data_IF_865957730369
#
_entry.id   IF_865957730369
#
_cell.length_a   1.000
_cell.length_b   1.000
_cell.length_c   1.000
_cell.angle_alpha   90.00
_cell.angle_beta   90.00
_cell.angle_gamma   90.00
#
_symmetry.space_group_name_H-M   'P 1'
#
loop_
_entity.id
_entity.type
_entity.pdbx_description
1 polymer ?
#
# COMPACT_ATOMS: atom_id res chain seq x y z
N UNK A 1 -5.38 10.37 4.88
CA UNK A 1 -4.38 9.54 3.40
C UNK A 1 -3.14 9.15 4.09
N UNK A 2 -3.10 7.64 4.28
CA UNK A 2 -1.52 6.89 4.87
C UNK A 2 -1.19 6.52 4.19
N UNK A 3 0.73 6.73 4.19
CA UNK A 3 1.64 6.70 3.32
C UNK A 3 2.36 5.45 3.68
N UNK A 4 3.00 4.61 2.91
CA UNK A 4 3.77 3.16 3.20
C UNK A 4 4.83 3.23 2.29
N UNK A 5 5.95 3.18 2.72
CA UNK A 5 6.88 2.64 1.77
C UNK A 5 7.09 1.54 1.77
N UNK A 6 7.23 0.89 0.40
CA UNK A 6 7.68 -0.72 0.28
C UNK A 6 9.08 -0.60 -1.38
N UNK A 7 9.75 -1.27 -0.45
CA UNK A 7 10.62 -0.88 -1.34
C UNK A 7 11.25 -1.78 -2.21
N UNK A 8 10.09 -2.58 -2.47
CA UNK A 8 10.22 -4.16 -3.48
C UNK A 8 9.69 -3.74 -4.60
N UNK A 9 8.35 -2.80 -4.42
CA UNK A 9 8.16 -1.88 -5.83
C UNK A 9 8.66 -1.35 -6.82
N UNK A 10 9.30 -2.27 -8.22
CA UNK A 10 10.17 -2.06 -9.02
C UNK A 10 9.34 -1.85 -10.20
N UNK A 11 8.37 -2.29 -10.32
CA UNK A 11 7.10 -1.98 -11.80
C UNK A 11 6.06 -1.99 -11.25
N UNK A 12 5.24 -1.32 -12.52
CA UNK A 12 4.04 -1.24 -12.47
C UNK A 12 2.92 -2.81 -12.21
N UNK A 13 3.40 -3.97 -11.96
CA UNK A 13 2.80 -5.21 -11.81
C UNK A 13 2.79 -5.25 -10.07
N UNK A 14 3.85 -4.68 -9.57
CA UNK A 14 3.69 -4.73 -8.15
C UNK A 14 2.70 -3.67 -7.79
N UNK A 15 2.59 -2.49 -8.39
CA UNK A 15 1.86 -1.48 -7.79
C UNK A 15 0.09 -2.18 -8.19
N UNK A 16 0.17 -2.81 -9.23
CA UNK A 16 -1.27 -3.24 -9.36
C UNK A 16 -1.88 -4.76 -8.60
N UNK A 17 -0.71 -5.00 -7.63
CA UNK A 17 -0.84 -6.66 -6.97
C UNK A 17 -1.67 -5.96 -5.88
N UNK A 18 -0.11 -5.06 -5.16
CA UNK A 18 -0.62 -4.04 -4.09
C UNK A 18 -1.79 -3.36 -4.07
N UNK A 19 -2.28 -2.69 -5.04
CA UNK A 19 -3.65 -2.14 -4.85
C UNK A 19 -4.72 -3.19 -5.15
N UNK A 20 -4.75 -4.51 -5.58
CA UNK A 20 -5.23 -5.26 -5.69
C UNK A 20 -5.42 -5.84 -4.29
N UNK A 21 -4.47 -6.18 -3.16
CA UNK A 21 -4.39 -6.49 -2.10
C UNK A 21 -5.36 -5.86 -1.26
N UNK A 22 -4.89 -4.41 -1.37
CA UNK A 22 -5.68 -3.26 -0.35
C UNK A 22 -7.60 -3.42 -0.72
N UNK A 23 -7.52 -3.24 -2.05
CA UNK A 23 -9.07 -3.27 -2.57
C UNK A 23 -9.71 -4.20 -2.18
N UNK A 24 -9.59 -5.03 -2.00
CA UNK A 24 -9.47 -6.76 -1.32
C UNK A 24 -9.93 -6.67 0.60
N UNK A 25 -8.97 -6.06 0.96
CA UNK A 25 -9.44 -5.58 2.11
C UNK A 25 -10.40 -4.52 2.53
N UNK A 26 -10.47 -3.48 1.65
CA UNK A 26 -11.18 -2.33 2.00
C UNK A 26 -11.46 -1.90 -0.21
N UNK A 27 -12.36 -2.07 -0.20
CA UNK A 27 -13.09 -2.35 -1.59
C UNK A 27 -13.55 -0.52 -1.42
N UNK A 28 -13.64 0.16 -0.96
CA UNK A 28 -13.25 1.56 -0.88
C UNK A 28 -11.79 2.49 -0.65
N UNK A 29 -11.01 1.70 -0.86
CA UNK A 29 -10.11 2.38 -0.75
C UNK A 29 -9.39 3.24 -1.86
N UNK A 30 -9.19 4.34 -1.92
CA UNK A 30 -8.38 4.85 -2.89
C UNK A 30 -6.81 4.37 -2.51
N UNK A 31 -5.98 4.32 -3.45
CA UNK A 31 -4.42 3.51 -3.76
C UNK A 31 -3.85 4.49 -4.77
N UNK A 32 -2.66 5.02 -4.42
CA UNK A 32 -1.89 6.16 -4.88
C UNK A 32 -0.97 5.54 -5.04
N UNK A 33 0.42 5.29 -6.04
CA UNK A 33 1.08 4.76 -6.17
C UNK A 33 2.42 5.39 -6.86
N UNK A 34 3.27 5.91 -5.95
CA UNK A 34 4.35 6.65 -6.57
C UNK A 34 5.55 5.27 -6.63
N UNK A 35 6.13 4.98 -7.98
CA UNK A 35 7.35 4.15 -8.12
C UNK A 35 8.97 4.65 -7.98
N UNK A 36 8.79 6.05 -7.91
CA UNK A 36 10.21 6.72 -8.21
C UNK A 36 10.24 7.42 -6.26
N UNK A 37 9.38 7.66 -5.75
CA UNK A 37 9.77 8.05 -4.44
C UNK A 37 9.65 5.97 -3.25
N UNK A 38 9.15 5.24 -3.88
CA UNK A 38 8.77 3.80 -3.33
C UNK A 38 7.39 4.15 -2.68
N UNK A 39 6.56 5.19 -2.68
CA UNK A 39 5.80 4.96 -1.53
C UNK A 39 4.22 4.99 -2.33
N UNK A 40 3.02 3.94 -1.66
CA UNK A 40 1.96 4.30 -1.70
C UNK A 40 0.74 4.99 -0.69
N UNK A 41 0.55 5.93 -1.40
CA UNK A 41 -0.76 6.95 -0.54
C UNK A 41 -2.07 5.66 -0.38
N UNK A 42 -1.97 5.53 0.66
CA UNK A 42 -3.95 4.63 0.82
C UNK A 42 -4.68 5.49 1.83
N UNK A 43 -5.82 5.96 0.98
CA UNK A 43 -6.91 6.61 1.96
C UNK A 43 -7.73 5.44 1.81
N UNK A 44 -8.26 5.28 3.09
CA UNK A 44 -9.24 3.92 3.50
C UNK A 44 -9.45 3.96 5.01
N UNK A 45 -10.54 3.77 4.92
CA UNK A 45 -11.11 3.58 6.80
C UNK A 45 -10.39 2.96 7.72
N UNK A 46 -9.52 1.64 7.08
CA UNK A 46 -9.20 0.87 7.93
C UNK A 46 -7.72 1.30 8.56
N UNK A 47 -7.60 0.70 9.71
CA UNK A 47 -6.24 0.60 10.36
C UNK A 47 -4.74 0.67 9.49
N UNK A 48 -3.96 1.37 9.63
CA UNK A 48 -2.54 1.37 9.34
C UNK A 48 -2.43 -0.38 9.73
N UNK A 49 -2.38 -1.08 10.38
CA UNK A 49 -1.75 -2.52 11.06
C UNK A 49 -2.94 -3.28 9.83
N UNK A 50 -3.99 -3.41 9.38
CA UNK A 50 -4.68 -3.92 8.54
C UNK A 50 -4.15 -3.80 7.31
N UNK A 51 -3.90 -2.57 6.87
CA UNK A 51 -3.30 -2.12 5.29
C UNK A 51 -1.78 -2.85 5.21
N UNK A 52 -1.36 -3.23 6.03
CA UNK A 52 0.32 -3.78 6.41
C UNK A 52 0.03 -5.20 6.22
N UNK A 53 -0.76 -5.90 6.85
CA UNK A 53 -0.79 -7.08 6.86
C UNK A 53 -1.56 -7.44 5.17
N UNK A 54 -2.93 -6.44 4.67
CA UNK A 54 -2.87 -6.97 3.77
C UNK A 54 -1.86 -6.82 2.14
N UNK A 55 -1.40 -6.12 2.90
CA UNK A 55 0.19 -5.78 1.61
C UNK A 55 0.90 -7.20 1.65
N UNK A 56 1.03 -7.53 3.30
CA UNK A 56 2.27 -8.64 3.74
C UNK A 56 1.64 -9.92 2.70
N UNK A 57 -0.04 -10.13 3.29
CA UNK A 57 -0.78 -11.25 2.49
C UNK A 57 -0.16 -11.98 1.04
N UNK A 58 -0.22 -10.56 0.40
CA UNK A 58 0.09 -10.17 -1.11
C UNK A 58 1.56 -10.39 -1.29
N UNK A 59 2.51 -10.92 -0.23
CA UNK A 59 3.74 -10.75 -0.52
C UNK A 59 4.70 -9.81 -0.46
N UNK A 60 4.21 -8.29 -0.09
CA UNK A 60 4.96 -6.97 0.18
C UNK A 60 5.04 -6.30 1.18
N UNK A 61 6.28 -6.11 1.75
CA UNK A 61 6.24 -5.69 2.97
C UNK A 61 6.63 -3.83 2.94
N UNK A 62 5.12 -3.63 3.47
CA UNK A 62 5.34 -2.39 3.54
C UNK A 62 5.75 -1.96 5.31
N UNK A 63 6.49 -0.76 4.87
CA UNK A 63 6.10 0.31 6.43
C UNK A 63 6.04 1.84 6.35
N UNK A 64 4.70 1.44 7.62
CA UNK A 64 4.57 3.13 6.93
C UNK A 64 5.59 3.99 7.52
N UNK A 65 5.17 5.32 6.69
CA UNK A 65 6.10 6.47 6.79
C UNK A 65 5.38 7.55 6.98
N UNK A 66 5.45 7.81 8.29
CA UNK A 66 4.48 9.23 9.37
C UNK A 66 5.26 10.36 8.06
N UNK A 67 4.82 11.45 7.85
CA UNK A 67 5.91 12.60 8.00
C UNK A 67 5.83 13.32 9.72
N UNK A 68 6.92 12.86 10.29
CA UNK A 68 7.19 13.67 11.51
C UNK A 68 6.83 14.89 11.09
#
# INVERSE_FOLDING_TARGET
MTRFHVPEMSCGHCTAAIGKAINAADPAARIDCDLNARIVSVESALDTATIILAMKEAGYDATPVEAA
#
